data_IF_619984314631
#
_entry.id   IF_619984314631
#
_cell.length_a   1.000
_cell.length_b   1.000
_cell.length_c   1.000
_cell.angle_alpha   90.00
_cell.angle_beta   90.00
_cell.angle_gamma   90.00
#
_symmetry.space_group_name_H-M   'P 1'
#
loop_
_entity.id
_entity.type
_entity.pdbx_description
1 polymer ?
#
# COMPACT_ATOMS: atom_id res chain seq x y z
N UNK A 1 -78.23 39.74 -7.60
CA UNK A 1 -77.23 38.75 -8.11
C UNK A 1 -76.01 39.99 -8.57
N UNK A 2 -74.84 40.05 -7.91
CA UNK A 2 -73.28 38.92 -7.86
C UNK A 2 -72.56 38.74 -6.83
N UNK A 3 -72.43 37.64 -6.55
CA UNK A 3 -71.34 37.05 -5.40
C UNK A 3 -70.18 37.45 -5.41
N UNK A 4 -69.61 38.28 -4.43
CA UNK A 4 -68.49 38.52 -4.18
C UNK A 4 -67.12 37.46 -3.69
N UNK A 5 -66.46 36.99 -4.93
CA UNK A 5 -65.32 35.37 -4.31
C UNK A 5 -64.37 35.47 -4.39
N UNK A 6 -63.87 35.85 -2.13
CA UNK A 6 -62.82 36.02 -2.03
C UNK A 6 -62.10 34.60 -2.04
N UNK A 7 -60.90 34.75 -3.20
CA UNK A 7 -59.44 33.35 -2.80
C UNK A 7 -59.33 33.32 -1.55
N UNK A 8 -59.73 31.86 -0.84
CA UNK A 8 -58.52 31.69 0.28
C UNK A 8 -57.59 30.92 -0.17
N UNK A 9 -56.51 31.46 -0.27
CA UNK A 9 -54.80 31.23 -0.10
C UNK A 9 -54.63 30.38 0.57
N UNK A 10 -54.90 29.00 0.75
CA UNK A 10 -54.36 27.92 1.65
C UNK A 10 -52.99 27.62 1.51
N UNK A 11 -52.04 27.92 2.44
CA UNK A 11 -50.78 28.10 2.43
C UNK A 11 -50.31 26.59 2.90
N UNK A 12 -49.86 25.94 2.41
CA UNK A 12 -49.47 24.55 2.80
C UNK A 12 -48.27 24.76 3.19
N UNK A 13 -47.41 24.71 4.31
CA UNK A 13 -46.61 24.35 4.91
C UNK A 13 -46.00 23.37 5.08
N UNK A 14 -44.68 23.09 3.74
CA UNK A 14 -44.05 21.64 3.56
C UNK A 14 -43.01 21.78 4.88
N UNK A 15 -42.97 20.63 5.70
CA UNK A 15 -42.46 20.69 6.78
C UNK A 15 -41.20 19.74 5.65
N UNK A 16 -40.02 20.03 5.72
CA UNK A 16 -39.00 19.21 5.19
C UNK A 16 -38.06 18.37 6.11
N UNK A 17 -38.79 17.49 6.34
CA UNK A 17 -37.71 16.44 7.31
C UNK A 17 -36.33 16.49 6.74
N UNK A 18 -35.39 16.83 6.85
CA UNK A 18 -33.97 16.80 6.53
C UNK A 18 -33.24 15.71 7.47
N UNK A 19 -33.42 14.24 6.38
CA UNK A 19 -33.05 13.56 7.33
C UNK A 19 -31.42 13.63 7.13
N UNK A 20 -30.73 13.86 8.14
CA UNK A 20 -29.67 13.93 8.20
C UNK A 20 -28.79 12.38 7.94
N UNK A 21 -28.34 11.86 6.98
CA UNK A 21 -27.96 10.31 7.19
C UNK A 21 -26.67 10.95 7.81
N UNK A 22 -26.31 10.72 8.71
CA UNK A 22 -24.79 10.64 9.42
C UNK A 22 -24.04 9.58 8.74
N UNK A 23 -23.43 9.49 7.90
CA UNK A 23 -22.77 8.12 6.59
C UNK A 23 -21.80 7.69 7.79
N UNK A 24 -22.00 7.09 8.50
CA UNK A 24 -21.60 6.31 9.85
C UNK A 24 -20.27 5.41 8.64
N UNK A 25 -18.96 6.22 9.21
CA UNK A 25 -17.96 5.03 8.52
C UNK A 25 -18.51 3.02 8.94
N UNK A 26 -18.74 2.53 7.99
CA UNK A 26 -18.66 1.53 7.74
C UNK A 26 -18.23 0.68 8.35
N UNK A 27 -18.63 0.01 9.73
CA UNK A 27 -18.16 -1.16 9.71
C UNK A 27 -17.63 -2.32 9.38
N UNK A 28 -16.50 -3.09 9.57
CA UNK A 28 -16.57 -4.11 8.55
C UNK A 28 -16.23 -5.26 9.74
N UNK A 29 -16.82 -6.19 9.80
CA UNK A 29 -16.32 -7.37 10.91
C UNK A 29 -15.16 -8.47 10.05
N UNK A 30 -14.53 -9.20 10.61
CA UNK A 30 -13.36 -10.29 10.20
C UNK A 30 -12.36 -10.63 11.41
N UNK A 31 -11.69 -11.33 10.80
CA UNK A 31 -10.60 -11.96 11.94
C UNK A 31 -9.13 -11.19 11.95
N UNK A 32 -8.94 -11.57 13.05
CA UNK A 32 -7.26 -10.89 13.20
C UNK A 32 -6.45 -12.10 13.55
N UNK A 33 -4.95 -12.24 12.90
CA UNK A 33 -4.15 -12.90 13.15
C UNK A 33 -2.79 -11.98 13.60
N UNK A 34 -1.51 -12.28 14.07
CA UNK A 34 -0.75 -11.90 13.61
C UNK A 34 0.53 -12.55 13.23
N UNK A 35 1.36 -11.70 12.72
CA UNK A 35 2.61 -11.70 11.75
C UNK A 35 3.52 -11.17 12.33
N UNK A 36 5.18 -11.52 11.80
CA UNK A 36 6.16 -10.98 12.49
C UNK A 36 6.48 -9.28 12.28
N UNK A 37 5.58 -8.71 10.89
CA UNK A 37 5.29 -7.29 11.01
C UNK A 37 6.54 -6.70 10.13
N UNK A 38 6.54 -5.95 9.03
CA UNK A 38 7.47 -5.69 8.18
C UNK A 38 7.31 -4.04 7.57
N UNK A 39 7.61 -2.69 7.92
CA UNK A 39 7.04 -1.79 7.28
C UNK A 39 7.61 -1.47 6.47
N UNK A 40 8.98 -1.82 6.62
CA UNK A 40 9.84 -1.39 5.23
C UNK A 40 9.71 -2.74 4.14
N UNK A 41 9.79 -3.54 4.49
CA UNK A 41 9.16 -5.18 3.27
C UNK A 41 7.88 -5.35 3.23
N UNK A 42 7.15 -4.84 3.53
CA UNK A 42 5.66 -5.26 3.22
C UNK A 42 5.17 -4.75 2.07
N UNK A 43 4.15 -5.54 1.03
CA UNK A 43 4.12 -5.04 0.13
C UNK A 43 3.43 -3.12 -0.34
N UNK A 44 3.52 -2.80 0.13
CA UNK A 44 2.92 -1.39 0.51
C UNK A 44 4.30 -0.38 -0.03
N UNK A 45 5.47 -1.40 0.42
CA UNK A 45 7.17 -0.71 -0.04
C UNK A 45 7.62 0.73 0.73
N UNK A 46 6.97 0.72 1.69
CA UNK A 46 7.67 1.83 2.48
C UNK A 46 8.77 1.23 3.37
N UNK A 47 9.69 1.42 2.34
CA UNK A 47 11.03 1.33 2.45
C UNK A 47 11.98 2.32 3.49
N UNK A 48 11.19 3.56 3.43
CA UNK A 48 11.76 5.03 3.78
C UNK A 48 11.05 5.44 4.98
N UNK A 49 10.26 4.76 5.18
CA UNK A 49 9.12 5.36 5.96
C UNK A 49 8.85 4.76 7.33
N UNK A 50 9.26 5.08 8.67
CA UNK A 50 8.99 4.70 9.81
C UNK A 50 7.21 4.54 10.29
N UNK A 51 6.77 3.79 10.94
CA UNK A 51 5.51 4.14 11.56
C UNK A 51 5.98 5.02 12.91
N UNK A 52 5.05 6.32 12.86
CA UNK A 52 4.51 7.01 14.71
C UNK A 52 4.56 5.71 14.86
N UNK A 53 5.10 6.00 16.66
CA UNK A 53 5.48 5.49 17.92
C UNK A 53 3.27 5.21 18.00
N UNK A 54 2.77 6.60 17.50
CA UNK A 54 0.81 6.20 17.74
C UNK A 54 0.41 5.36 17.02
N UNK A 55 0.86 4.82 16.07
CA UNK A 55 0.47 4.07 14.81
C UNK A 55 1.27 2.11 15.31
N UNK A 56 0.11 1.50 15.02
CA UNK A 56 0.70 0.06 15.06
C UNK A 56 0.73 -0.18 13.41
N UNK A 57 0.82 -1.70 12.99
CA UNK A 57 1.10 -1.84 11.49
C UNK A 57 0.01 -3.02 11.30
N UNK A 58 -0.24 -3.43 10.37
CA UNK A 58 -1.03 -4.94 9.98
C UNK A 58 -1.08 -4.93 8.15
N UNK A 59 -1.20 -6.21 8.07
CA UNK A 59 -0.99 -6.53 6.78
C UNK A 59 -2.62 -6.48 6.57
N UNK A 60 -3.59 -6.09 5.15
CA UNK A 60 -4.74 -6.41 4.95
C UNK A 60 -4.80 -7.84 3.96
N UNK A 61 -5.88 -8.19 4.11
CA UNK A 61 -6.26 -9.17 3.15
C UNK A 61 -6.34 -8.92 1.82
N UNK A 62 -6.12 -9.69 0.89
CA UNK A 62 -6.52 -9.38 -0.96
C UNK A 62 -7.85 -8.96 -0.87
N UNK A 63 -9.22 -9.53 0.02
CA UNK A 63 -10.39 -9.02 -0.51
C UNK A 63 -10.23 -7.52 0.11
N UNK A 64 -9.82 -6.96 0.40
CA UNK A 64 -9.93 -5.65 0.57
C UNK A 64 -8.43 -4.97 0.55
N UNK A 65 -7.62 -5.19 -0.63
CA UNK A 65 -6.18 -4.33 -1.07
C UNK A 65 -6.35 -3.74 -1.73
N UNK A 66 -7.13 -3.79 -3.00
CA UNK A 66 -7.54 -2.74 -3.68
C UNK A 66 -6.46 -2.03 -4.74
N UNK A 67 -5.69 -3.23 -5.47
CA UNK A 67 -4.29 -3.30 -5.98
C UNK A 67 -3.56 -2.07 -5.70
N UNK A 68 -3.18 -2.00 -3.90
CA UNK A 68 -2.55 -0.77 -3.17
C UNK A 68 -3.33 0.26 -2.85
N UNK A 69 -4.42 0.20 -3.18
CA UNK A 69 -5.21 1.56 -2.79
C UNK A 69 -5.57 2.24 -1.24
N UNK A 70 -5.04 0.81 -0.86
CA UNK A 70 -5.72 1.06 1.00
C UNK A 70 -3.82 1.33 1.39
N UNK A 71 -2.78 1.10 1.16
CA UNK A 71 -2.06 1.42 1.26
C UNK A 71 -1.87 2.56 2.36
N UNK A 72 -0.91 2.65 3.58
CA UNK A 72 -1.00 3.33 4.48
C UNK A 72 -2.30 4.45 4.99
N UNK A 73 -3.55 3.72 4.17
CA UNK A 73 -4.39 4.02 5.00
C UNK A 73 -4.64 3.47 6.40
N UNK A 74 -5.29 3.85 7.62
CA UNK A 74 -5.71 3.74 9.00
C UNK A 74 -7.09 2.89 9.03
N UNK A 75 -6.96 1.85 9.59
CA UNK A 75 -8.01 1.38 10.56
C UNK A 75 -8.26 1.49 11.98
N UNK A 76 -9.63 1.62 12.57
CA UNK A 76 -9.66 1.82 13.97
C UNK A 76 -10.15 0.13 14.04
N UNK A 77 -9.06 -0.83 14.96
CA UNK A 77 -9.58 -2.14 14.94
C UNK A 77 -10.10 -2.26 16.58
N UNK A 78 -11.30 -2.65 16.82
CA UNK A 78 -11.92 -2.97 18.07
C UNK A 78 -11.87 -4.91 18.33
N UNK A 79 -11.00 -5.49 19.51
CA UNK A 79 -11.20 -6.41 19.36
C UNK A 79 -12.07 -6.99 20.39
N UNK A 80 -12.56 -8.13 20.64
CA UNK A 80 -12.86 -8.85 21.47
C UNK A 80 -13.46 -8.73 23.15
N UNK A 81 -12.14 -7.66 23.35
CA UNK A 81 -12.66 -7.04 24.91
C UNK A 81 -13.52 -5.50 24.24
N UNK A 82 -13.62 -5.42 23.50
CA UNK A 82 -14.27 -3.98 23.16
C UNK A 82 -12.92 -2.56 23.22
N UNK A 83 -11.81 -3.31 23.53
CA UNK A 83 -11.14 -1.89 23.40
C UNK A 83 -10.31 -2.09 21.82
N UNK A 84 -10.09 -0.70 21.53
CA UNK A 84 -9.46 -0.51 20.09
C UNK A 84 -7.92 0.21 20.14
N UNK A 85 -7.65 -0.02 18.87
CA UNK A 85 -6.47 0.03 18.67
C UNK A 85 -6.47 1.12 16.96
N UNK A 86 -5.34 2.11 16.78
CA UNK A 86 -5.38 2.18 15.18
C UNK A 86 -4.06 1.81 14.45
N UNK A 87 -4.36 0.89 13.13
CA UNK A 87 -3.16 0.85 12.99
C UNK A 87 -3.18 0.93 10.88
N UNK A 88 -1.99 1.22 10.72
CA UNK A 88 -1.78 1.54 9.05
C UNK A 88 -1.55 0.31 8.80
N UNK A 89 -1.95 0.44 7.32
CA UNK A 89 -2.18 -0.77 6.68
C UNK A 89 -0.80 -0.57 5.74
N UNK A 90 0.44 -1.50 5.99
CA UNK A 90 1.34 -1.43 5.74
C UNK A 90 2.18 -3.07 4.80
N UNK A 91 0.96 -3.87 4.63
CA UNK A 91 1.44 -5.35 3.81
C UNK A 91 -0.07 -5.78 3.52
N UNK A 92 0.36 -6.59 2.28
CA UNK A 92 -0.70 -7.23 1.72
C UNK A 92 -0.65 -8.59 2.74
N UNK A 93 -1.83 -9.31 3.29
CA UNK A 93 -2.06 -10.68 3.25
C UNK A 93 -2.82 -11.59 2.45
N UNK A 94 -2.29 -12.39 1.19
CA UNK A 94 -2.81 -12.88 0.00
C UNK A 94 -3.43 -14.62 1.17
N UNK A 95 -4.70 -15.01 0.76
CA UNK A 95 -5.80 -15.75 0.92
C UNK A 95 -6.08 -15.57 2.81
N UNK A 96 -5.86 -14.45 3.43
CA UNK A 96 -6.24 -14.41 4.82
C UNK A 96 -7.68 -14.35 4.69
N UNK A 97 -8.38 -14.10 3.88
CA UNK A 97 -9.78 -14.42 3.82
C UNK A 97 -10.77 -12.99 4.02
N UNK A 98 -12.23 -13.22 4.03
CA UNK A 98 -12.49 -11.79 3.93
C UNK A 98 -12.46 -10.70 5.06
N UNK A 99 -12.38 -9.79 4.80
CA UNK A 99 -12.01 -8.90 5.98
C UNK A 99 -11.05 -8.75 7.27
N UNK A 100 -10.19 -9.84 6.55
CA UNK A 100 -9.04 -10.22 7.67
C UNK A 100 -7.94 -9.28 7.80
N UNK A 101 -7.41 -9.09 8.77
CA UNK A 101 -6.23 -8.34 9.44
C UNK A 101 -5.22 -9.10 10.32
N UNK A 102 -3.74 -8.75 9.30
CA UNK A 102 -2.72 -9.55 10.17
C UNK A 102 -1.83 -8.42 10.78
N UNK A 103 -2.40 -8.70 12.34
CA UNK A 103 -1.37 -7.58 12.99
C UNK A 103 -0.27 -7.94 13.43
N UNK A 104 0.55 -7.10 13.47
CA UNK A 104 1.80 -6.67 14.02
C UNK A 104 1.42 -7.33 15.19
N UNK A 105 2.76 -8.16 15.76
CA UNK A 105 2.62 -8.78 17.55
C UNK A 105 2.23 -7.11 18.88
N UNK A 106 2.61 -6.19 18.74
CA UNK A 106 2.36 -5.14 19.22
C UNK A 106 0.52 -4.40 19.11
N UNK A 107 0.29 -4.81 18.10
CA UNK A 107 -0.95 -4.59 17.88
C UNK A 107 -2.12 -5.18 18.46
N UNK A 108 -1.82 -6.63 17.89
CA UNK A 108 -2.44 -8.39 18.56
C UNK A 108 -2.24 -8.16 19.68
N UNK A 109 -1.62 -8.09 20.49
CA UNK A 109 -1.34 -8.24 22.03
C UNK A 109 -2.08 -6.97 22.75
N UNK A 110 -2.25 -5.76 22.03
CA UNK A 110 -2.81 -4.49 22.40
C UNK A 110 -4.53 -5.11 22.34
N UNK A 111 -4.86 -5.97 22.10
CA UNK A 111 -6.78 -6.80 21.58
C UNK A 111 -6.84 -8.04 22.64
N UNK A 112 -5.66 -8.46 22.43
CA UNK A 112 -6.12 -9.85 23.21
C UNK A 112 -4.60 -10.79 23.97
N UNK A 113 -4.58 -12.02 24.40
CA UNK A 113 -2.93 -12.73 24.09
C UNK A 113 -3.07 -13.05 23.09
N UNK A 114 -1.62 -13.52 23.08
CA UNK A 114 -1.01 -14.31 21.81
C UNK A 114 -1.51 -15.59 21.52
N UNK A 115 -2.17 -15.73 22.72
CA UNK A 115 -2.35 -17.65 22.99
C UNK A 115 -3.42 -18.10 22.30
N UNK A 116 -4.67 -17.04 22.27
CA UNK A 116 -5.55 -16.55 21.32
C UNK A 116 -5.55 -17.23 19.72
N UNK A 117 -4.17 -16.98 19.24
CA UNK A 117 -3.64 -17.03 17.58
C UNK A 117 -4.50 -16.39 16.88
N UNK A 118 -6.32 -16.39 17.14
CA UNK A 118 -6.83 -15.53 16.38
C UNK A 118 -8.41 -15.12 16.61
N UNK A 119 -8.58 -13.98 16.63
CA UNK A 119 -9.78 -12.98 17.46
C UNK A 119 -10.87 -12.63 16.05
N UNK A 120 -11.95 -12.23 17.05
CA UNK A 120 -12.50 -11.99 15.85
C UNK A 120 -13.19 -10.37 16.25
N UNK A 121 -12.66 -9.50 14.87
CA UNK A 121 -12.32 -8.09 15.25
C UNK A 121 -13.43 -7.55 14.62
N UNK A 122 -13.89 -5.74 14.98
CA UNK A 122 -14.68 -5.29 13.98
C UNK A 122 -13.83 -4.15 13.83
N UNK A 123 -13.61 -3.49 12.54
CA UNK A 123 -12.94 -2.30 12.07
C UNK A 123 -13.66 -1.78 10.94
N UNK A 124 -12.80 -0.11 10.88
CA UNK A 124 -13.51 0.67 10.16
C UNK A 124 -12.49 1.89 9.15
N UNK A 125 -12.05 1.92 8.43
CA UNK A 125 -10.83 3.13 7.91
C UNK A 125 -11.19 4.25 8.81
N UNK A 126 -10.25 5.32 9.01
CA UNK A 126 -10.26 6.03 9.84
C UNK A 126 -8.73 6.93 9.18
N UNK A 127 -8.70 8.43 9.49
CA UNK A 127 -7.55 8.87 9.42
C UNK A 127 -6.42 8.75 10.27
N UNK A 128 -5.33 8.40 9.82
CA UNK A 128 -4.28 8.33 10.38
C UNK A 128 -4.14 9.70 11.46
N UNK A 129 -3.52 9.53 13.09
CA UNK A 129 -3.57 9.99 13.76
C UNK A 129 -2.03 11.10 13.69
N UNK A 130 -2.02 11.52 12.14
CA UNK A 130 -0.61 12.22 12.02
C UNK A 130 -0.52 13.19 11.19
N UNK A 131 -0.24 14.21 11.72
CA UNK A 131 -0.22 15.25 11.72
C UNK A 131 1.01 16.77 11.17
N UNK A 132 2.11 15.95 11.01
CA UNK A 132 3.27 15.75 10.22
C UNK A 132 2.78 15.78 8.50
N UNK A 133 3.70 17.10 7.56
CA UNK A 133 3.33 16.47 6.15
C UNK A 133 3.64 15.10 5.55
N UNK A 134 2.81 15.31 4.31
CA UNK A 134 2.92 14.04 3.79
C UNK A 134 4.44 14.15 2.95
N UNK A 135 4.68 12.73 2.49
CA UNK A 135 6.25 13.41 1.59
C UNK A 135 5.73 12.43 0.72
N UNK A 136 6.80 12.87 -0.54
CA UNK A 136 7.29 12.02 -1.85
C UNK A 136 8.35 11.56 -2.02
N UNK A 137 8.21 10.16 -2.33
CA UNK A 137 9.53 9.47 -2.36
C UNK A 137 9.90 8.99 -3.90
N UNK A 138 10.81 9.38 -4.29
CA UNK A 138 11.13 9.03 -5.53
C UNK A 138 11.65 7.70 -5.53
N UNK A 139 10.90 6.74 -6.80
CA UNK A 139 11.40 5.40 -6.30
C UNK A 139 13.10 5.38 -6.89
N UNK A 140 13.72 4.52 -6.51
CA UNK A 140 15.40 3.87 -7.18
C UNK A 140 14.96 3.79 -8.59
N UNK A 141 15.69 3.90 -9.34
CA UNK A 141 15.78 3.88 -11.06
C UNK A 141 14.98 5.03 -11.53
N UNK A 142 14.52 6.08 -10.93
CA UNK A 142 13.50 7.11 -11.67
C UNK A 142 14.51 8.41 -12.58
N UNK A 143 14.31 8.80 -13.81
CA UNK A 143 14.96 9.46 -14.44
C UNK A 143 14.11 10.69 -15.19
N UNK A 144 14.56 11.55 -16.07
CA UNK A 144 13.56 12.45 -16.67
C UNK A 144 12.97 11.27 -17.45
N UNK A 145 13.24 10.37 -18.06
CA UNK A 145 12.18 9.35 -18.87
C UNK A 145 11.96 8.25 -18.61
N UNK A 146 11.12 7.89 -16.99
CA UNK A 146 10.88 7.26 -16.14
C UNK A 146 10.17 7.58 -14.93
N UNK A 147 8.89 7.74 -14.70
CA UNK A 147 8.46 8.21 -13.35
C UNK A 147 7.95 7.48 -12.32
N UNK A 148 8.62 7.69 -11.09
CA UNK A 148 8.17 6.05 -10.17
C UNK A 148 7.99 6.88 -8.65
N UNK A 149 6.78 7.31 -8.36
CA UNK A 149 6.64 8.08 -6.65
C UNK A 149 5.76 7.24 -6.13
N UNK A 150 5.90 7.37 -4.75
CA UNK A 150 5.56 6.92 -3.74
C UNK A 150 5.11 8.48 -3.07
N UNK A 151 3.88 8.19 -2.34
CA UNK A 151 3.27 9.35 -1.46
C UNK A 151 3.69 8.13 0.71
N UNK A 152 3.87 8.93 1.01
CA UNK A 152 4.12 8.68 2.30
C UNK A 152 3.52 9.62 3.48
N UNK A 153 3.53 9.03 4.55
CA UNK A 153 2.97 9.54 5.77
C UNK A 153 1.53 10.88 5.52
N UNK A 154 0.48 9.78 4.52
CA UNK A 154 -0.54 10.37 4.31
C UNK A 154 -1.43 10.57 5.38
N UNK A 155 -2.33 11.31 5.77
CA UNK A 155 -3.44 11.14 6.78
C UNK A 155 -4.60 10.48 6.51
N UNK A 156 -4.73 10.38 5.37
CA UNK A 156 -6.00 9.54 4.68
C UNK A 156 -5.65 9.04 3.50
N UNK A 157 -5.92 8.06 2.67
CA UNK A 157 -6.19 7.50 1.76
C UNK A 157 -5.63 8.27 0.13
N UNK A 158 -4.88 7.98 -0.13
CA UNK A 158 -4.33 8.40 -1.70
C UNK A 158 -5.34 8.34 -2.78
N UNK A 159 -6.10 8.25 -2.88
CA UNK A 159 -6.71 8.44 -4.48
C UNK A 159 -6.02 8.89 -6.45
N UNK A 160 -5.31 9.49 -6.55
CA UNK A 160 -4.83 10.35 -7.50
C UNK A 160 -3.32 10.51 -6.68
N UNK A 161 -2.40 10.94 -7.73
CA UNK A 161 -1.18 11.60 -7.85
C UNK A 161 -0.93 11.89 -9.37
N UNK A 162 -1.19 13.11 -9.81
CA UNK A 162 -0.82 14.32 -10.62
C UNK A 162 0.35 14.45 -10.94
N UNK A 163 0.64 14.98 -12.48
CA UNK A 163 2.22 15.83 -12.43
C UNK A 163 1.93 16.35 -13.43
N UNK A 164 2.46 17.69 -13.06
CA UNK A 164 2.72 18.93 -14.39
C UNK A 164 4.34 19.38 -14.83
N UNK A 165 4.63 19.31 -15.64
CA UNK A 165 6.08 20.11 -16.45
C UNK A 165 6.15 21.46 -16.61
N UNK A 166 4.45 22.20 -16.49
CA UNK A 166 4.47 23.14 -17.10
C UNK A 166 3.77 24.39 -15.68
N UNK A 167 4.36 24.12 -14.48
CA UNK A 167 3.96 24.91 -13.40
C UNK A 167 2.44 24.61 -13.23
N UNK A 168 2.09 23.69 -13.04
CA UNK A 168 0.89 23.39 -12.80
C UNK A 168 -0.73 23.57 -14.08
N UNK A 169 -0.43 24.09 -14.97
CA UNK A 169 -1.21 24.52 -16.06
C UNK A 169 -2.12 23.54 -16.69
N UNK A 170 -0.56 22.28 -16.86
CA UNK A 170 -1.80 20.58 -17.02
C UNK A 170 -1.37 19.61 -16.27
N UNK A 171 -1.94 18.59 -16.05
CA UNK A 171 -1.71 17.65 -15.15
C UNK A 171 -2.07 16.39 -15.79
N UNK A 172 -0.94 15.35 -16.16
CA UNK A 172 -0.77 14.39 -16.65
C UNK A 172 -0.81 13.14 -15.51
N UNK A 173 -1.47 12.23 -15.87
CA UNK A 173 -2.25 10.96 -14.77
C UNK A 173 -1.01 10.22 -14.88
N UNK A 174 -1.04 9.30 -13.39
CA UNK A 174 0.35 8.30 -13.34
C UNK A 174 -0.57 6.82 -13.14
N UNK A 175 -0.29 5.70 -13.27
CA UNK A 175 -0.98 4.47 -12.78
C UNK A 175 -0.47 4.34 -11.51
N UNK A 176 -1.62 3.72 -10.81
CA UNK A 176 -0.71 3.15 -9.26
C UNK A 176 -0.16 2.05 -9.42
N UNK A 177 0.38 0.82 -9.31
CA UNK A 177 1.43 -0.37 -9.16
C UNK A 177 0.45 -1.14 -7.95
N UNK A 178 0.93 -2.37 -7.73
CA UNK A 178 0.23 -3.58 -6.60
C UNK A 178 1.44 -3.17 -4.95
N UNK A 179 2.05 -2.49 -5.52
CA UNK A 179 3.12 -2.06 -4.55
C UNK A 179 3.50 -0.64 -4.26
N UNK A 180 1.90 0.22 -4.75
CA UNK A 180 1.93 1.23 -3.95
C UNK A 180 2.93 2.94 -4.48
N UNK A 181 3.50 2.32 -5.92
CA UNK A 181 3.87 3.53 -6.60
C UNK A 181 3.15 4.15 -7.54
N UNK A 182 3.34 5.26 -7.64
CA UNK A 182 2.73 5.97 -8.95
C UNK A 182 3.68 6.10 -10.36
N UNK A 183 3.08 5.46 -11.39
CA UNK A 183 4.27 4.89 -12.31
C UNK A 183 3.90 5.81 -14.02
N UNK A 184 4.33 6.49 -14.52
CA UNK A 184 4.56 6.96 -15.93
C UNK A 184 5.44 6.37 -16.92
N UNK A 185 5.45 5.38 -17.75
CA UNK A 185 6.69 4.97 -18.23
C UNK A 185 7.44 5.86 -19.23
N UNK A 186 7.01 6.67 -19.59
CA UNK A 186 7.73 7.80 -20.81
C UNK A 186 8.28 8.72 -20.21
N UNK A 187 7.87 9.12 -18.77
CA UNK A 187 8.80 9.86 -17.81
C UNK A 187 8.21 11.44 -17.69
N UNK A 188 8.24 12.28 -17.26
CA UNK A 188 7.79 13.38 -16.85
C UNK A 188 9.09 14.59 -16.80
N UNK A 189 10.38 14.50 -17.42
CA UNK A 189 11.34 15.37 -17.12
C UNK A 189 11.96 15.26 -15.58
N UNK A 190 12.89 16.20 -15.77
CA UNK A 190 14.00 16.06 -13.88
C UNK A 190 13.11 16.95 -12.68
N UNK A 191 12.04 17.85 -13.11
CA UNK A 191 11.80 18.79 -12.56
C UNK A 191 10.41 19.31 -12.68
N UNK A 192 9.77 18.57 -11.42
CA UNK A 192 7.87 18.35 -11.77
C UNK A 192 7.40 19.15 -10.44
N UNK A 193 6.10 19.42 -10.76
CA UNK A 193 5.10 19.85 -9.57
C UNK A 193 4.47 18.16 -9.43
N UNK A 194 3.78 18.17 -8.33
CA UNK A 194 2.75 16.97 -8.01
C UNK A 194 2.34 17.46 -7.38
N UNK A 195 1.07 16.67 -8.20
CA UNK A 195 -0.61 16.82 -7.04
C UNK A 195 -1.38 15.90 -6.79
N UNK A 196 -1.25 15.32 -5.38
CA UNK A 196 -1.41 14.61 -4.52
C UNK A 196 -3.51 14.36 -3.91
N UNK A 197 -3.99 13.86 -4.69
CA UNK A 197 -5.38 14.11 -4.00
C UNK A 197 -5.42 12.67 -3.00
N UNK A 198 -6.53 12.88 -1.76
CA UNK A 198 -6.97 12.05 -0.84
C UNK A 198 -8.09 11.56 -1.12
N UNK A 199 -8.96 10.51 -0.77
CA UNK A 199 -9.97 10.05 -0.31
C UNK A 199 -11.24 10.74 -0.18
N UNK A 200 -10.80 12.14 0.62
CA UNK A 200 -12.14 13.17 0.89
C UNK A 200 -12.52 14.17 -0.25
N UNK A 201 -11.46 13.80 -1.17
CA UNK A 201 -11.25 14.79 -2.42
C UNK A 201 -10.14 16.04 -1.82
N UNK A 202 -9.66 16.15 -0.72
CA UNK A 202 -8.77 17.09 -0.29
C UNK A 202 -7.57 16.95 -1.24
N UNK A 203 -6.59 18.22 -1.68
CA UNK A 203 -5.53 18.33 -2.48
C UNK A 203 -4.47 18.35 -1.77
N UNK A 204 -3.19 17.91 -1.90
CA UNK A 204 -1.61 18.36 -1.90
C UNK A 204 -0.93 19.10 -3.28
N UNK A 205 -0.40 20.24 -3.00
CA UNK A 205 0.61 20.45 -4.26
C UNK A 205 1.74 20.45 -3.93
N UNK A 206 2.50 20.04 -4.84
CA UNK A 206 4.44 20.33 -4.29
C UNK A 206 5.00 20.83 -5.26
N UNK A 207 5.54 21.52 -5.31
CA UNK A 207 5.90 22.45 -6.34
C UNK A 207 7.22 21.85 -6.72
N UNK A 208 7.83 22.10 -7.65
CA UNK A 208 9.97 22.10 -8.28
C UNK A 208 10.34 20.52 -7.86
N UNK A 209 9.43 19.78 -7.53
CA UNK A 209 9.95 18.35 -7.26
C UNK A 209 11.01 17.69 -7.85
N UNK A 210 12.40 18.01 -7.75
CA UNK A 210 13.34 17.06 -8.49
C UNK A 210 13.33 15.72 -8.73
N UNK A 211 13.04 15.04 -9.50
CA UNK A 211 13.14 13.19 -10.22
C UNK A 211 14.62 13.12 -9.93
N UNK A 212 14.96 12.86 -8.76
CA UNK A 212 16.07 12.39 -8.47
C UNK A 212 15.78 10.87 -7.84
N UNK A 213 16.39 9.84 -7.98
CA UNK A 213 16.58 8.20 -7.46
C UNK A 213 16.85 8.42 -6.13
N UNK A 214 15.76 7.97 -5.22
CA UNK A 214 15.88 7.42 -3.73
C UNK A 214 15.52 8.88 -3.10
N UNK A 215 14.83 10.11 -3.64
CA UNK A 215 15.11 11.01 -2.96
C UNK A 215 14.09 11.21 -2.53
N UNK A 216 13.84 12.12 -1.41
CA UNK A 216 12.13 12.46 -0.36
C UNK A 216 11.96 13.78 -0.22
N UNK A 217 10.75 14.36 -0.97
CA UNK A 217 10.46 15.81 -0.75
C UNK A 217 9.43 15.60 0.53
N UNK A 218 9.19 16.46 1.64
CA UNK A 218 8.54 16.80 2.43
C UNK A 218 7.78 17.62 1.88
N UNK A 219 6.36 17.59 1.93
CA UNK A 219 5.43 18.54 1.39
C UNK A 219 4.82 20.01 2.59
N UNK A 220 4.36 21.12 2.45
CA UNK A 220 4.54 21.99 3.05
C UNK A 220 3.17 21.73 4.48
N UNK A 221 1.95 20.49 4.02
CA UNK A 221 1.16 20.11 4.49
C UNK A 221 0.67 18.86 4.28
N UNK A 222 -0.15 18.24 4.50
CA UNK A 222 -1.00 17.01 4.96
C UNK A 222 -2.32 17.43 4.52
N UNK A 223 -3.12 16.15 4.15
CA UNK A 223 -4.71 16.93 3.68
C UNK A 223 -5.30 16.57 5.05
N UNK A 224 -6.46 17.64 4.80
CA UNK A 224 -7.25 18.46 6.42
C UNK A 224 -6.26 19.59 6.97
N UNK A 225 -4.94 19.58 7.00
CA UNK A 225 -4.19 20.64 6.79
C UNK A 225 -4.64 21.97 6.50
N UNK A 226 -5.65 23.08 6.78
CA UNK A 226 -6.12 23.87 6.24
C UNK A 226 -4.57 24.78 6.26
N UNK A 227 -3.38 24.63 5.19
CA UNK A 227 -2.65 25.86 4.76
C UNK A 227 -2.28 25.31 3.08
N UNK A 228 -2.81 26.73 2.43
CA UNK A 228 -2.73 27.05 1.45
C UNK A 228 -1.28 27.36 0.89
N UNK A 229 -0.93 26.46 -0.42
CA UNK A 229 0.28 26.08 -0.52
C UNK A 229 1.85 27.35 -0.56
N UNK A 230 2.50 26.61 0.33
CA UNK A 230 4.20 27.70 0.59
C UNK A 230 4.96 26.08 -0.33
N UNK A 231 5.72 26.64 -0.35
CA UNK A 231 7.00 26.13 -1.25
C UNK A 231 7.87 25.30 0.08
N UNK A 232 7.94 23.96 -0.41
CA UNK A 232 8.93 22.57 0.22
C UNK A 232 10.30 23.84 -0.16
N UNK A 233 11.28 24.32 1.06
CA UNK A 233 12.64 24.42 0.07
C UNK A 233 13.43 23.54 0.55
N UNK A 234 14.55 23.54 0.06
CA UNK A 234 15.47 22.06 0.11
C UNK A 234 16.57 23.02 1.71
N UNK A 235 16.34 21.89 2.71
CA UNK A 235 17.12 22.10 3.95
C UNK A 235 18.96 21.64 3.15
N UNK A 236 19.34 22.85 2.95
CA UNK A 236 21.13 22.16 3.18
C UNK A 236 21.31 22.51 4.43
N UNK A 237 21.77 21.75 5.09
CA UNK A 237 22.63 21.50 6.29
C UNK A 237 24.24 22.13 6.74
N UNK A 238 23.70 23.60 6.37
CA UNK A 238 25.04 24.36 6.75
C UNK A 238 25.61 24.32 8.02
N UNK A 239 27.29 23.45 8.15
CA UNK A 239 27.77 23.64 9.06
C UNK A 239 28.53 24.40 9.64
N UNK A 240 27.87 25.42 10.40
CA UNK A 240 28.29 26.78 11.45
C UNK A 240 29.15 26.32 12.44
N UNK A 241 30.52 26.35 12.03
CA UNK A 241 32.12 26.54 12.47
C UNK A 241 31.94 27.31 13.62
N UNK A 242 31.92 27.59 14.81
CA UNK A 242 32.37 28.52 15.31
C UNK A 242 33.00 27.87 16.58
N UNK A 243 34.29 28.81 16.60
CA UNK A 243 35.68 29.25 17.20
C UNK A 243 35.34 29.88 18.44
N UNK A 244 36.50 28.50 19.58
CA UNK A 244 36.44 29.16 20.84
C UNK A 244 37.90 29.16 21.40
N UNK A 245 38.77 29.98 21.19
CA UNK A 245 40.45 29.65 21.69
C UNK A 245 40.73 30.03 23.36
N UNK A 246 41.08 28.88 24.10
CA UNK A 246 42.61 29.41 24.74
C UNK A 246 42.40 29.67 25.90
N UNK A 247 42.84 29.07 27.17
CA UNK A 247 43.78 29.37 28.06
C UNK A 247 44.19 28.06 28.42
N UNK A 248 45.91 27.31 28.41
CA UNK A 248 46.82 27.73 29.65
C UNK A 248 46.61 27.55 31.17
N UNK A 249 46.96 26.96 31.87
CA UNK A 249 48.52 25.62 31.41
C UNK A 249 48.31 24.99 33.29
N UNK A 250 48.80 23.99 33.32
CA UNK A 250 50.54 23.78 33.50
C UNK A 250 50.97 21.86 33.48
N UNK A 251 51.97 21.73 33.47
CA UNK A 251 52.82 20.68 33.19
C UNK A 251 52.92 19.64 34.69
N UNK A 252 52.69 18.24 34.46
CA UNK A 252 53.67 17.86 34.94
C UNK A 252 54.13 16.26 34.72
N UNK A 253 55.45 15.80 34.29
CA UNK A 253 56.44 14.96 33.27
C UNK A 253 56.31 13.26 33.91
N UNK A 254 56.22 12.33 33.22
CA UNK A 254 57.40 11.27 33.50
C UNK A 254 57.61 10.63 32.06
N UNK A 255 58.84 10.37 31.80
CA UNK A 255 59.57 9.12 30.70
C UNK A 255 59.17 8.21 30.94
N UNK A 256 59.82 7.24 29.87
CA UNK A 256 58.91 6.24 29.27
C UNK A 256 59.83 4.68 29.87
N UNK A 257 59.05 3.61 29.82
CA UNK A 257 59.06 2.31 29.81
C UNK A 257 58.22 1.32 28.71
N UNK A 258 59.50 0.86 28.00
CA UNK A 258 59.52 -0.14 27.60
C UNK A 258 59.45 -1.49 28.43
N UNK A 259 59.19 -2.75 28.24
CA UNK A 259 59.44 -3.10 26.76
C UNK A 259 58.72 -4.56 26.56
N UNK A 260 59.16 -5.58 25.56
CA UNK A 260 58.61 -6.92 25.28
C UNK A 260 57.50 -7.18 25.08
N UNK A 261 57.59 -7.87 23.42
CA UNK A 261 57.20 -8.25 22.48
C UNK A 261 57.18 -9.68 22.78
N UNK A 262 56.09 -10.53 23.20
CA UNK A 262 56.50 -11.96 23.40
C UNK A 262 55.32 -12.47 22.60
N UNK A 263 55.79 -13.17 21.51
CA UNK A 263 55.24 -13.83 20.25
C UNK A 263 54.40 -15.18 21.08
N UNK A 264 53.11 -15.19 20.32
CA UNK A 264 52.61 -16.47 20.89
C UNK A 264 52.12 -17.12 19.58
N UNK A 265 52.89 -18.63 18.55
CA UNK A 265 52.42 -18.89 17.87
C UNK A 265 51.36 -19.33 18.28
N UNK A 266 50.75 -19.46 17.12
CA UNK A 266 49.30 -19.89 16.62
C UNK A 266 49.73 -21.59 15.92
N UNK A 267 49.35 -23.02 17.09
CA UNK A 267 49.08 -24.01 16.81
C UNK A 267 47.79 -24.18 15.91
N UNK A 268 47.92 -24.85 14.92
CA UNK A 268 47.35 -25.40 13.55
C UNK A 268 47.11 -26.53 13.92
N UNK A 269 45.15 -26.77 14.41
CA UNK A 269 44.92 -28.51 14.41
C UNK A 269 43.78 -28.48 13.32
N UNK A 270 43.90 -29.53 12.80
CA UNK A 270 43.12 -29.37 11.63
C UNK A 270 42.15 -30.80 11.63
N UNK A 271 41.33 -30.31 11.85
CA UNK A 271 39.58 -31.35 11.37
C UNK A 271 39.06 -31.58 9.91
N UNK A 272 39.07 -33.15 9.87
CA UNK A 272 38.77 -33.14 8.15
C UNK A 272 37.29 -33.12 8.07
N UNK A 273 37.34 -32.33 6.67
CA UNK A 273 36.30 -32.22 5.94
C UNK A 273 36.09 -33.36 5.32
N UNK A 274 35.00 -33.56 5.05
CA UNK A 274 33.62 -34.86 4.15
C UNK A 274 33.16 -34.14 3.20
N UNK A 275 33.84 -34.05 1.90
CA UNK A 275 32.91 -33.93 0.88
C UNK A 275 32.10 -34.91 0.62
N UNK A 276 30.38 -34.62 -0.13
CA UNK A 276 29.66 -35.70 -1.05
C UNK A 276 30.13 -35.51 -2.31
N UNK A 277 30.58 -36.97 -3.00
CA UNK A 277 30.85 -36.67 -4.03
C UNK A 277 29.87 -37.25 -4.74
N UNK A 278 29.49 -36.79 -5.89
CA UNK A 278 28.67 -36.69 -7.25
C UNK A 278 29.11 -38.15 -7.83
N UNK A 279 28.23 -38.69 -8.17
CA UNK A 279 28.65 -40.02 -9.16
C UNK A 279 27.08 -40.26 -10.62
N UNK A 280 27.72 -40.25 -11.29
CA UNK A 280 26.81 -40.29 -12.99
C UNK A 280 27.57 -40.66 -13.94
N UNK A 281 27.31 -42.20 -14.39
CA UNK A 281 27.77 -43.27 -15.32
C UNK A 281 26.99 -43.56 -16.12
N UNK A 282 25.95 -43.91 -17.30
CA UNK A 282 25.69 -44.57 -18.18
C UNK A 282 26.36 -45.63 -18.88
N UNK A 283 26.12 -47.06 -18.89
CA UNK A 283 25.84 -47.84 -19.69
C UNK A 283 26.16 -49.19 -20.10
N UNK A 284 25.24 -49.65 -21.10
CA UNK A 284 24.86 -50.94 -21.76
C UNK A 284 25.05 -52.36 -21.02
N UNK A 285 23.96 -52.89 -21.42
CA UNK A 285 23.69 -54.29 -21.97
C UNK A 285 24.20 -55.93 -21.29
N UNK A 286 23.26 -56.87 -20.91
CA UNK A 286 22.96 -57.95 -21.19
C UNK A 286 22.39 -59.14 -20.13
N UNK A 287 21.00 -59.87 -20.96
CA UNK A 287 20.79 -60.79 -21.30
C UNK A 287 19.89 -61.55 -19.34
N UNK A 288 18.88 -62.65 -19.67
CA UNK A 288 18.17 -63.49 -19.12
C UNK A 288 18.25 -63.84 -17.79
N UNK A 289 16.73 -63.87 -17.49
CA UNK A 289 16.31 -65.29 -17.30
C UNK A 289 15.07 -65.27 -16.67
N UNK A 290 13.86 -66.28 -16.82
CA UNK A 290 12.30 -65.95 -17.38
C UNK A 290 11.43 -65.87 -15.65
N UNK A 291 10.13 -65.52 -15.97
CA UNK A 291 8.91 -65.76 -15.63
C UNK A 291 7.77 -65.30 -15.55
N UNK A 292 6.76 -65.81 -15.17
CA UNK A 292 5.53 -66.49 -16.44
C UNK A 292 4.59 -65.30 -16.88
N UNK A 293 3.80 -65.94 -18.00
CA UNK A 293 2.80 -65.74 -18.82
C UNK A 293 1.71 -66.01 -17.80
N UNK A 294 0.38 -65.19 -17.39
CA UNK A 294 -0.72 -65.85 -17.00
C UNK A 294 -1.77 -64.40 -17.98
N UNK A 295 -2.37 -65.07 -19.20
CA UNK A 295 -3.12 -64.65 -19.95
C UNK A 295 -4.65 -65.15 -19.36
N UNK A 296 -5.61 -63.90 -19.29
CA UNK A 296 -6.72 -63.92 -19.41
C UNK A 296 -7.82 -62.43 -20.11
N UNK A 297 -8.51 -63.10 -20.38
CA UNK A 297 -9.34 -62.31 -21.71
C UNK A 297 -10.03 -60.88 -21.71
N UNK A 298 -9.99 -60.90 -22.67
CA UNK A 298 -10.74 -59.54 -23.06
C UNK A 298 -12.65 -59.95 -22.99
N UNK A 299 -13.08 -58.88 -22.34
CA UNK A 299 -14.65 -59.01 -22.27
C UNK A 299 -15.04 -57.50 -22.27
N UNK A 300 -15.81 -56.78 -23.80
CA UNK A 300 -16.09 -56.09 -24.09
C UNK A 300 -17.34 -55.68 -23.31
N UNK A 301 -17.48 -54.59 -23.14
CA UNK A 301 -18.59 -53.62 -22.37
C UNK A 301 -18.74 -52.37 -23.32
N UNK A 302 -19.98 -52.10 -23.79
CA UNK A 302 -20.46 -51.26 -24.72
C UNK A 302 -20.28 -49.84 -24.18
N UNK A 303 -20.40 -49.12 -24.53
CA UNK A 303 -19.95 -47.72 -24.51
C UNK A 303 -21.25 -46.72 -25.46
N UNK A 304 -22.45 -46.51 -23.89
CA UNK A 304 -23.72 -45.63 -24.76
C UNK A 304 -23.05 -44.28 -25.29
N UNK A 305 -23.38 -44.07 -26.53
CA UNK A 305 -23.71 -43.08 -27.28
C UNK A 305 -24.16 -41.06 -26.46
N UNK A 306 -22.98 -40.42 -26.63
CA UNK A 306 -23.99 -39.17 -25.58
C UNK A 306 -24.21 -38.39 -27.00
N UNK A 307 -25.23 -38.06 -27.16
CA UNK A 307 -25.99 -37.10 -27.88
C UNK A 307 -25.40 -35.75 -27.50
N UNK A 308 -25.05 -35.37 -28.97
CA UNK A 308 -24.73 -33.81 -29.36
C UNK A 308 -25.95 -33.15 -29.54
N UNK A 309 -25.38 -32.07 -27.91
CA UNK A 309 -26.48 -31.38 -28.06
C UNK A 309 -25.75 -29.69 -28.43
N UNK A 310 -26.53 -29.07 -29.77
CA UNK A 310 -25.56 -27.82 -29.90
C UNK A 310 -26.24 -26.71 -29.32
N UNK A 311 -26.21 -25.90 -28.31
CA UNK A 311 -26.05 -24.55 -27.88
C UNK A 311 -26.20 -23.75 -29.17
N UNK A 312 -27.49 -23.00 -30.34
CA UNK A 312 -27.49 -22.34 -31.10
C UNK A 312 -27.25 -20.82 -30.16
N UNK A 313 -26.39 -20.11 -30.57
CA UNK A 313 -26.33 -18.31 -30.14
C UNK A 313 -27.39 -17.68 -30.05
N UNK A 314 -27.96 -17.07 -29.14
CA UNK A 314 -28.52 -16.31 -28.84
C UNK A 314 -28.98 -14.77 -29.88
N UNK A 315 -30.02 -14.55 -30.78
CA UNK A 315 -30.36 -13.78 -31.28
C UNK A 315 -29.67 -12.50 -30.28
N UNK A 316 -29.46 -11.24 -30.65
CA UNK A 316 -28.94 -10.21 -30.02
C UNK A 316 -29.54 -9.03 -31.02
N UNK A 317 -30.90 -8.41 -30.00
CA UNK A 317 -31.98 -7.51 -30.62
C UNK A 317 -30.95 -6.14 -30.91
N UNK A 318 -30.46 -6.12 -31.74
CA UNK A 318 -29.90 -4.61 -31.78
C UNK A 318 -31.32 -3.23 -31.85
N UNK A 319 -30.96 -2.32 -30.23
CA UNK A 319 -31.94 -1.39 -30.26
C UNK A 319 -31.33 -0.30 -31.12
N UNK A 320 -32.35 0.01 -31.78
CA UNK A 320 -32.22 0.89 -32.91
C UNK A 320 -32.77 2.21 -31.50
N UNK A 321 -31.62 3.07 -32.14
CA UNK A 321 -32.63 4.74 -30.95
C UNK A 321 -33.17 5.28 -32.49
N UNK A 322 -34.34 5.11 -32.40
CA UNK A 322 -34.87 6.28 -33.19
C UNK A 322 -34.57 7.62 -32.44
N UNK A 323 -33.67 8.32 -33.25
CA UNK A 323 -34.64 10.09 -33.10
C UNK A 323 -35.34 10.45 -33.46
N UNK A 324 -36.80 10.87 -32.76
CA UNK A 324 -37.69 11.42 -32.99
C UNK A 324 -37.30 12.64 -33.38
N UNK A 325 -37.66 13.58 -34.74
CA UNK A 325 -37.43 15.09 -35.07
C UNK A 325 -38.65 15.55 -34.72
N UNK A 326 -39.10 16.10 -34.13
CA UNK A 326 -40.51 17.60 -34.46
C UNK A 326 -40.45 17.87 -33.05
N UNK A 327 -40.45 19.15 -32.89
CA UNK A 327 -41.09 20.24 -33.86
C UNK A 327 -40.63 21.54 -33.20
N UNK A 328 -40.66 22.66 -34.28
CA UNK A 328 -40.83 23.98 -34.12
C UNK A 328 -42.17 24.44 -33.34
N UNK A 329 -41.73 25.85 -32.40
CA UNK A 329 -42.98 26.26 -32.10
C UNK A 329 -42.36 27.96 -32.12
N UNK A 330 -42.23 28.79 -32.78
CA UNK A 330 -42.07 30.14 -32.61
C UNK A 330 -42.72 30.78 -31.69
N UNK A 331 -42.45 31.32 -30.91
CA UNK A 331 -43.17 32.78 -30.44
C UNK A 331 -41.93 33.84 -30.19
#
# INVERSE_FOLDING_TARGET
MVFSMKSLATATTIFSIAQGAVLGKRALTGQATTYGGNTAGGTCSFSTYTLPASLFGTALSDSNWDNAANCGRCVSVTGPSGNSITAMITDECPGCGVNHLDLYPTAFTSLAPLSEGIINVAWSYVDCPITTPLELHNKEGVSANWFSMQVVNAKEGVTKLEVSKDGGVTWGSTTRQTYNFFEYAPGYGSTVDVRVTGVSGSVVTVKNVAVTPGSVVTASSNFGSSGSGAAASPVTKEVSTSSAQAAASSASSVAPVEPSTTAVQATSTEAPVVEPTASSSSSVIATSAAAPVITSAASSVSVPSSSSLSWAPKSTQSVVYVYEDGDECDA
#
